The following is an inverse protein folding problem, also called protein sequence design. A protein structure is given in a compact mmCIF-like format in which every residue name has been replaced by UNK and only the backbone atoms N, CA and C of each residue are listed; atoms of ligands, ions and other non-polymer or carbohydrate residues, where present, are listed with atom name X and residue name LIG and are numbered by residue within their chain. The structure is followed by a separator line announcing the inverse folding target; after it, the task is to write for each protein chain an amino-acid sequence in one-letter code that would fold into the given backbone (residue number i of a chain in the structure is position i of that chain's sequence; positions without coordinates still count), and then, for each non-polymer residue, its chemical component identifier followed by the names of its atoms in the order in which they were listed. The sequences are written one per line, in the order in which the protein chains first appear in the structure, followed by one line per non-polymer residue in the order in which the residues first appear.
data_IF_136110917585
#
_entry.id   IF_136110917585
#
_cell.length_a   1.000
_cell.length_b   1.000
_cell.length_c   1.000
_cell.angle_alpha   90.00
_cell.angle_beta   90.00
_cell.angle_gamma   90.00
#
_symmetry.space_group_name_H-M   'P 1'
#
loop_
_entity.id
_entity.type
_entity.pdbx_description
1 polymer ?
#
# COMPACT_ATOMS: atom_id res chain seq x y z
N UNK A 1 -25.71 8.97 0.39
CA UNK A 1 -24.35 7.75 -0.23
C UNK A 1 -24.84 7.06 0.77
N UNK A 2 -25.24 5.28 0.82
CA UNK A 2 -25.32 4.21 1.65
C UNK A 2 -24.28 4.26 2.30
N UNK A 3 -23.61 4.07 3.58
CA UNK A 3 -22.18 3.99 4.09
C UNK A 3 -22.59 2.15 4.26
N UNK A 4 -21.76 1.54 4.33
CA UNK A 4 -21.37 0.12 4.50
C UNK A 4 -20.34 0.18 5.60
N UNK A 5 -20.89 -0.07 6.88
CA UNK A 5 -20.46 -0.11 7.87
C UNK A 5 -19.49 -1.20 8.48
N UNK A 6 -20.13 -2.73 7.55
CA UNK A 6 -19.75 -3.82 7.04
C UNK A 6 -19.22 -4.06 5.87
N UNK A 7 -18.52 -4.77 5.99
CA UNK A 7 -18.19 -5.26 4.81
C UNK A 7 -17.05 -6.09 4.49
N UNK A 8 -16.84 -7.48 3.68
CA UNK A 8 -15.35 -8.31 3.46
C UNK A 8 -14.06 -6.97 2.61
N UNK A 9 -12.55 -7.27 3.13
CA UNK A 9 -12.12 -6.50 2.57
C UNK A 9 -10.98 -7.99 2.05
N UNK A 10 -10.20 -7.15 0.73
CA UNK A 10 -9.07 -8.32 0.60
C UNK A 10 -7.75 -7.87 0.31
N UNK A 11 -6.58 -8.37 0.59
CA UNK A 11 -5.46 -7.61 0.63
C UNK A 11 -4.94 -9.06 -0.40
N UNK A 12 -4.88 -8.49 -1.86
CA UNK A 12 -4.67 -9.51 -2.75
C UNK A 12 -3.12 -9.42 -2.83
N UNK A 13 -2.01 -10.58 -2.00
CA UNK A 13 -0.69 -10.41 -2.19
C UNK A 13 -0.18 -10.97 -3.66
N UNK A 14 0.70 -10.46 -4.52
CA UNK A 14 1.32 -10.82 -5.37
C UNK A 14 2.56 -11.80 -5.28
N UNK A 15 2.70 -12.61 -5.70
CA UNK A 15 4.40 -13.10 -5.74
C UNK A 15 5.08 -12.10 -6.70
N UNK A 16 6.22 -13.11 -6.83
CA UNK A 16 7.33 -12.67 -8.02
C UNK A 16 6.61 -11.73 -9.09
N UNK A 17 7.34 -10.99 -9.94
CA UNK A 17 7.03 -10.03 -11.14
C UNK A 17 8.23 -10.30 -11.53
N UNK A 18 8.81 -10.68 -12.49
CA UNK A 18 10.36 -10.92 -13.03
C UNK A 18 10.32 -9.90 -14.03
N UNK A 19 11.31 -9.11 -14.17
CA UNK A 19 11.51 -8.05 -15.69
C UNK A 19 11.26 -8.44 -16.71
N UNK A 20 10.94 -10.01 -17.51
CA UNK A 20 10.62 -10.13 -18.16
C UNK A 20 9.06 -10.70 -18.69
N UNK A 21 8.60 -10.18 -17.35
CA UNK A 21 6.69 -10.42 -17.34
C UNK A 21 6.56 -9.24 -17.92
N UNK A 22 5.13 -8.92 -18.86
CA UNK A 22 4.60 -8.07 -19.23
C UNK A 22 3.66 -7.43 -18.38
N UNK A 23 3.34 -6.01 -18.39
CA UNK A 23 2.15 -5.30 -17.71
C UNK A 23 0.84 -6.46 -17.70
N UNK A 24 0.49 -6.56 -19.12
CA UNK A 24 -0.81 -7.56 -19.40
C UNK A 24 -0.79 -8.75 -19.15
N UNK A 25 0.55 -9.47 -18.73
CA UNK A 25 0.47 -10.83 -17.56
C UNK A 25 0.32 -10.44 -16.25
N UNK A 26 0.84 -9.38 -15.24
CA UNK A 26 0.57 -8.90 -14.27
C UNK A 26 -0.84 -8.55 -13.86
N UNK A 27 -1.50 -7.86 -15.05
CA UNK A 27 -3.00 -7.36 -14.84
C UNK A 27 -3.57 -8.54 -15.04
N UNK A 28 -3.56 -9.47 -16.01
CA UNK A 28 -4.21 -11.15 -15.91
C UNK A 28 -4.36 -11.62 -14.47
N UNK A 29 -2.99 -11.57 -13.96
CA UNK A 29 -2.95 -12.05 -12.59
C UNK A 29 -3.64 -11.37 -11.62
N UNK A 30 -3.77 -10.05 -11.30
CA UNK A 30 -4.59 -8.87 -10.71
C UNK A 30 -5.97 -9.03 -10.86
N UNK A 31 -6.15 -9.59 -12.39
CA UNK A 31 -7.63 -9.41 -12.64
C UNK A 31 -7.98 -11.12 -12.17
N UNK A 32 -7.89 -12.05 -12.00
CA UNK A 32 -7.69 -13.37 -11.37
C UNK A 32 -8.43 -13.23 -10.18
N UNK A 33 -7.38 -12.57 -9.30
CA UNK A 33 -7.77 -12.44 -7.85
C UNK A 33 -8.73 -11.11 -7.68
N UNK A 34 -8.61 -10.28 -8.37
CA UNK A 34 -10.05 -10.02 -8.42
C UNK A 34 -11.31 -10.78 -8.44
N UNK A 35 -11.75 -11.22 -9.65
CA UNK A 35 -12.77 -12.28 -9.79
C UNK A 35 -12.86 -13.18 -8.41
N UNK A 36 -12.20 -13.57 -7.94
CA UNK A 36 -11.77 -14.51 -6.66
C UNK A 36 -12.51 -13.46 -5.50
N UNK A 37 -11.40 -12.42 -5.29
CA UNK A 37 -12.59 -11.60 -3.78
C UNK A 37 -13.91 -11.29 -4.55
N UNK A 38 -14.12 -10.95 -5.54
CA UNK A 38 -15.87 -10.68 -5.91
C UNK A 38 -16.45 -11.64 -5.43
N UNK A 39 -15.85 -12.72 -5.93
CA UNK A 39 -16.93 -14.08 -5.58
C UNK A 39 -17.10 -14.65 -3.62
N UNK A 40 -15.90 -13.78 -3.46
CA UNK A 40 -15.82 -13.97 -1.71
C UNK A 40 -16.66 -13.20 -1.03
N UNK A 41 -17.25 -11.81 -1.68
CA UNK A 41 -17.75 -10.55 -1.74
C UNK A 41 -17.26 -9.31 -0.59
N UNK A 42 -15.71 -9.88 -1.52
CA UNK A 42 -15.02 -8.13 -1.11
C UNK A 42 -15.41 -7.36 -1.86
N UNK A 43 -15.63 -6.01 -0.85
CA UNK A 43 -15.87 -4.98 -1.72
C UNK A 43 -14.33 -3.78 -1.96
N UNK A 44 -14.00 -3.97 -0.83
CA UNK A 44 -12.30 -3.18 -1.20
C UNK A 44 -10.97 -4.46 -1.04
N UNK A 45 -10.54 -3.73 -2.25
CA UNK A 45 -9.57 -5.26 -3.20
C UNK A 45 -8.13 -4.34 -2.86
N UNK A 46 -7.29 -4.68 -2.32
CA UNK A 46 -5.55 -3.97 -2.49
C UNK A 46 -4.82 -4.36 -2.50
N UNK A 47 -3.70 -4.21 -3.48
CA UNK A 47 -2.71 -4.90 -4.26
C UNK A 47 -1.53 -3.55 -3.84
N UNK A 48 -0.30 -4.71 -4.44
CA UNK A 48 0.52 -3.81 -3.61
C UNK A 48 1.46 -2.72 -4.52
N UNK A 49 2.50 -2.07 -3.72
CA UNK A 49 3.29 -1.08 -4.16
C UNK A 49 3.52 -1.20 -5.36
N UNK A 50 3.84 -0.44 -6.58
CA UNK A 50 4.77 -0.54 -7.73
C UNK A 50 4.25 -1.81 -8.62
N UNK A 51 2.49 -2.43 -8.45
CA UNK A 51 2.02 -3.75 -8.59
C UNK A 51 2.51 -4.07 -10.02
N UNK A 52 2.68 -3.16 -10.98
CA UNK A 52 2.57 -3.44 -12.44
C UNK A 52 3.60 -3.75 -12.98
N UNK A 53 4.97 -4.18 -12.66
CA UNK A 53 5.89 -4.08 -13.15
C UNK A 53 6.67 -4.98 -11.97
N UNK A 54 7.79 -5.66 -12.54
CA UNK A 54 9.31 -5.69 -11.42
C UNK A 54 9.21 -4.47 -10.54
N UNK A 55 10.32 -4.81 -9.52
CA UNK A 55 10.31 -3.63 -8.21
C UNK A 55 11.63 -2.96 -9.31
N UNK A 56 11.14 -2.18 -10.15
CA UNK A 56 12.63 -1.34 -10.94
C UNK A 56 13.59 -0.53 -10.17
N UNK A 57 13.07 0.05 -9.07
CA UNK A 57 14.14 0.99 -8.20
C UNK A 57 15.47 0.04 -7.79
N UNK A 58 15.62 -0.99 -8.13
CA UNK A 58 16.58 -2.21 -7.73
C UNK A 58 17.58 -2.21 -8.83
N UNK A 59 17.12 -1.51 -9.64
CA UNK A 59 18.22 -1.77 -11.36
C UNK A 59 18.61 -0.55 -11.72
N UNK A 60 20.22 -0.18 -11.39
CA UNK A 60 20.46 1.24 -11.96
C UNK A 60 20.53 1.09 -13.61
N UNK A 61 18.82 2.19 -14.29
CA UNK A 61 18.70 2.29 -15.35
C UNK A 61 19.58 3.61 -15.89
N UNK A 62 19.74 3.76 -16.42
CA UNK A 62 20.36 5.06 -17.55
C UNK A 62 19.86 5.36 -18.92
N UNK A 63 18.91 4.36 -19.59
CA UNK A 63 18.00 4.18 -20.99
C UNK A 63 17.06 4.69 -20.19
N UNK A 64 16.56 6.24 -20.70
CA UNK A 64 15.61 6.70 -20.44
C UNK A 64 14.06 6.18 -20.93
N UNK A 65 14.35 5.72 -22.39
CA UNK A 65 13.16 4.61 -22.81
C UNK A 65 12.69 4.03 -21.87
N UNK A 66 13.97 2.87 -21.57
CA UNK A 66 13.66 2.13 -20.88
C UNK A 66 13.18 2.36 -19.60
N UNK A 67 13.34 3.24 -18.72
CA UNK A 67 12.78 3.81 -17.49
C UNK A 67 11.42 4.18 -17.81
N UNK A 68 11.36 5.39 -19.11
CA UNK A 68 9.89 5.35 -18.75
C UNK A 68 8.83 4.24 -19.24
N UNK A 69 9.47 3.24 -19.81
CA UNK A 69 8.18 2.03 -19.74
C UNK A 69 7.32 1.60 -18.55
N UNK A 70 8.20 1.80 -17.08
CA UNK A 70 7.96 1.57 -15.90
C UNK A 70 6.32 2.38 -15.55
N UNK A 71 6.47 3.75 -15.98
CA UNK A 71 5.54 4.60 -15.53
C UNK A 71 4.31 4.75 -16.62
N UNK A 72 3.54 5.39 -16.13
CA UNK A 72 2.32 5.56 -16.02
C UNK A 72 1.75 6.76 -16.20
N UNK A 73 1.17 7.38 -17.64
CA UNK A 73 0.82 8.88 -17.71
C UNK A 73 -0.59 9.19 -17.16
N UNK A 74 -1.49 8.38 -17.10
CA UNK A 74 -2.95 8.20 -16.85
C UNK A 74 -3.18 6.87 -16.49
N UNK A 75 -3.72 6.79 -15.25
CA UNK A 75 -4.84 5.70 -14.25
C UNK A 75 -6.19 5.94 -15.16
N UNK A 76 -7.18 4.92 -14.75
CA UNK A 76 -6.88 3.95 -15.41
C UNK A 76 -6.24 3.88 -16.57
N UNK A 77 -5.44 2.49 -16.88
CA UNK A 77 -4.92 2.51 -18.34
C UNK A 77 -6.08 1.78 -19.01
N UNK A 78 -5.95 1.29 -20.29
CA UNK A 78 -6.34 0.34 -21.02
C UNK A 78 -6.63 -1.07 -20.23
N UNK A 79 -5.54 -1.71 -20.08
CA UNK A 79 -5.34 -2.59 -19.02
C UNK A 79 -6.23 -2.78 -18.60
N UNK A 80 -6.46 -1.57 -17.35
CA UNK A 80 -6.75 -1.46 -16.02
C UNK A 80 -8.44 -1.23 -16.04
N UNK A 81 -9.07 -0.86 -17.38
CA UNK A 81 -10.25 -0.85 -17.80
C UNK A 81 -10.99 -2.06 -17.80
N UNK A 82 -10.16 -3.00 -19.05
CA UNK A 82 -10.97 -4.02 -19.06
C UNK A 82 -11.09 -4.64 -17.80
N UNK A 83 -9.96 -4.84 -16.56
CA UNK A 83 -10.22 -5.16 -15.41
C UNK A 83 -11.37 -5.21 -15.09
N UNK A 84 -11.52 -3.45 -14.95
CA UNK A 84 -12.52 -3.26 -14.05
C UNK A 84 -13.76 -3.00 -13.97
N UNK A 85 -14.03 -3.32 -15.74
CA UNK A 85 -15.27 -4.10 -16.64
C UNK A 85 -15.38 -4.76 -15.97
N UNK A 86 -15.09 -6.34 -15.27
CA UNK A 86 -15.84 -7.26 -15.02
C UNK A 86 -16.57 -7.20 -13.39
N UNK A 87 -16.30 -5.99 -12.91
CA UNK A 87 -16.94 -5.46 -11.85
C UNK A 87 -17.41 -4.01 -11.89
N UNK A 88 -17.90 -3.74 -12.94
CA UNK A 88 -18.87 -2.26 -13.38
C UNK A 88 -20.49 -2.27 -12.91
N UNK A 89 -20.82 -3.22 -12.51
CA UNK A 89 -22.01 -3.23 -11.60
C UNK A 89 -21.85 -3.17 -9.82
N UNK A 90 -20.68 -3.53 -9.36
CA UNK A 90 -20.58 -3.41 -7.84
C UNK A 90 -20.15 -2.38 -7.28
N UNK A 91 -20.34 -2.00 -6.16
CA UNK A 91 -19.98 -1.53 -5.31
C UNK A 91 -18.06 -1.60 -4.41
N UNK A 92 -17.72 -1.82 -5.42
CA UNK A 92 -15.95 -2.42 -5.20
C UNK A 92 -15.30 -0.76 -5.50
N UNK A 93 -14.46 -1.26 -4.27
CA UNK A 93 -12.71 -0.20 -4.16
C UNK A 93 -11.98 -0.74 -4.30
N UNK A 94 -10.97 -0.41 -5.31
CA UNK A 94 -9.75 -0.80 -5.57
C UNK A 94 -8.61 -0.34 -5.56
N UNK A 95 -8.09 -0.92 -4.50
CA UNK A 95 -6.38 0.18 -4.35
C UNK A 95 -5.55 -0.73 -5.12
N UNK A 96 -4.25 0.26 -5.78
CA UNK A 96 -3.23 -0.47 -6.25
C UNK A 96 -1.97 0.35 -6.47
N UNK A 97 -0.61 0.47 -6.59
CA UNK A 97 0.39 1.30 -6.39
C UNK A 97 1.30 0.97 -7.84
N UNK A 98 1.57 2.20 -8.21
CA UNK A 98 2.02 2.60 -9.67
C UNK A 98 2.99 3.50 -9.49
N UNK A 99 3.89 3.64 -10.52
CA UNK A 99 4.50 4.46 -11.10
C UNK A 99 4.09 5.54 -11.64
N UNK A 100 4.38 6.35 -11.53
CA UNK A 100 3.60 7.51 -11.97
C UNK A 100 4.22 8.51 -12.65
N UNK A 101 4.36 8.75 -14.19
CA UNK A 101 4.64 10.26 -14.52
C UNK A 101 4.00 11.27 -14.59
N UNK A 102 3.65 12.35 -14.05
CA UNK A 102 3.18 13.92 -14.36
C UNK A 102 3.90 14.99 -14.88
N UNK A 103 3.65 15.14 -16.09
CA UNK A 103 5.01 16.20 -17.01
C UNK A 103 5.93 15.76 -16.68
N UNK A 104 7.25 16.17 -15.96
CA UNK A 104 8.50 15.77 -16.29
C UNK A 104 8.63 15.54 -14.62
N UNK A 105 7.73 15.31 -13.85
CA UNK A 105 7.80 14.63 -11.91
C UNK A 105 7.20 12.88 -12.09
N UNK A 106 7.84 12.30 -10.89
CA UNK A 106 7.51 11.01 -11.67
C UNK A 106 7.73 10.61 -9.82
N UNK A 107 6.58 9.43 -9.53
CA UNK A 107 6.27 9.51 -8.03
C UNK A 107 5.98 8.16 -8.16
N UNK A 108 5.89 7.04 -6.67
CA UNK A 108 5.44 6.25 -6.32
C UNK A 108 4.20 6.37 -6.05
N UNK A 109 3.27 6.40 -6.92
CA UNK A 109 1.51 6.55 -6.24
C UNK A 109 0.69 5.51 -5.63
N UNK A 110 -0.19 5.62 -5.00
CA UNK A 110 -1.46 4.44 -4.43
C UNK A 110 -2.39 5.35 -5.35
N UNK A 111 -3.19 4.80 -5.59
CA UNK A 111 -4.72 5.54 -6.27
C UNK A 111 -5.88 4.18 -5.54
N UNK A 112 -7.43 5.27 -5.35
CA UNK A 112 -8.58 4.18 -5.02
C UNK A 112 -8.94 4.20 -6.63
N UNK A 113 -9.46 3.31 -7.47
CA UNK A 113 -10.47 3.33 -8.14
C UNK A 113 -11.78 2.94 -7.99
N UNK A 114 -13.04 3.05 -8.01
CA UNK A 114 -13.77 2.80 -7.94
C UNK A 114 -14.35 1.90 -9.38
N UNK A 115 -15.41 0.71 -9.38
CA UNK A 115 -16.07 0.07 -11.01
C UNK A 115 -16.21 0.21 -12.21
N UNK A 116 -16.32 2.14 -11.73
CA UNK A 116 -16.72 2.51 -12.90
C UNK A 116 -15.69 3.78 -13.49
N UNK A 117 -14.40 2.92 -13.28
CA UNK A 117 -13.07 3.63 -13.39
C UNK A 117 -12.73 4.95 -12.84
N UNK A 118 -13.64 5.36 -12.00
CA UNK A 118 -13.47 7.03 -11.32
C UNK A 118 -12.35 6.91 -10.12
N UNK A 119 -11.22 7.50 -10.54
CA UNK A 119 -10.42 8.38 -9.35
C UNK A 119 -11.30 8.49 -8.38
N UNK A 120 -11.29 7.64 -7.12
CA UNK A 120 -11.70 8.52 -5.76
C UNK A 120 -11.04 9.27 -5.10
N UNK A 121 -9.61 8.40 -5.03
CA UNK A 121 -8.66 9.26 -4.12
C UNK A 121 -6.92 9.07 -5.20
N UNK A 122 -5.78 10.03 -4.92
CA UNK A 122 -4.48 9.33 -5.33
C UNK A 122 -3.81 9.99 -3.88
N UNK A 123 -2.50 8.75 -3.57
CA UNK A 123 -1.68 8.92 -2.71
C UNK A 123 -0.31 9.08 -3.38
N UNK A 124 0.80 9.71 -3.26
CA UNK A 124 2.03 9.87 -3.11
C UNK A 124 3.17 9.46 -2.47
N UNK A 125 3.68 8.74 -2.39
CA UNK A 125 4.56 8.38 -1.35
C UNK A 125 5.28 9.36 -0.82
N UNK A 126 5.60 9.93 0.87
CA UNK A 126 6.29 10.94 1.39
C UNK A 126 7.29 10.26 1.60
N UNK A 127 7.26 9.28 2.26
CA UNK A 127 9.17 8.60 2.94
C UNK A 127 9.47 7.59 1.68
N UNK A 128 10.51 8.31 0.81
CA UNK A 128 11.13 7.41 -0.01
C UNK A 128 12.09 6.79 0.70
N UNK A 129 12.17 5.48 0.69
CA UNK A 129 13.74 4.62 1.43
C UNK A 129 15.04 4.59 0.50
N UNK A 130 15.94 3.80 0.48
CA UNK A 130 16.96 4.04 0.32
C UNK A 130 17.94 4.75 -0.59
N UNK A 131 18.59 5.32 -1.54
CA UNK A 131 19.43 6.35 -2.30
C UNK A 131 19.47 6.66 -3.18
N UNK A 132 20.06 7.44 -3.95
CA UNK A 132 20.16 8.59 -5.26
C UNK A 132 21.21 7.50 -5.89
N UNK A 133 22.35 7.69 -5.66
CA UNK A 133 23.58 7.29 -6.05
C UNK A 133 23.51 5.73 -6.45
N UNK A 134 24.36 6.06 -7.78
CA UNK A 134 24.70 4.63 -8.21
C UNK A 134 25.33 3.85 -6.72
N UNK A 135 25.41 2.75 -6.41
CA UNK A 135 26.16 1.98 -5.66
C UNK A 135 26.69 1.01 -6.17
N UNK A 136 27.71 0.65 -7.13
CA UNK A 136 28.09 -0.47 -8.03
C UNK A 136 28.41 -1.56 -7.44
N UNK A 137 29.04 -2.03 -6.62
CA UNK A 137 29.19 -3.11 -4.80
C UNK A 137 28.18 -3.62 -4.50
N UNK A 138 26.63 -2.77 -5.19
CA UNK A 138 25.43 -3.98 -3.90
C UNK A 138 25.15 -4.66 -5.03
N UNK A 139 24.08 -6.06 -5.13
CA UNK A 139 23.75 -6.64 -6.05
C UNK A 139 22.57 -6.31 -6.31
N UNK A 140 21.84 -5.66 -5.14
CA UNK A 140 20.89 -4.95 -5.62
C UNK A 140 20.78 -3.33 -5.16
N UNK A 141 20.08 -2.33 -5.86
CA UNK A 141 20.03 -1.06 -5.70
C UNK A 141 18.56 -0.76 -4.94
N UNK A 142 18.43 0.21 -4.01
CA UNK A 142 17.28 0.87 -3.82
C UNK A 142 17.35 2.13 -4.06
N UNK A 143 17.03 2.64 -5.14
CA UNK A 143 17.13 4.17 -6.12
C UNK A 143 15.76 4.35 -6.01
N UNK A 144 14.89 4.35 -5.08
CA UNK A 144 13.72 5.03 -4.74
C UNK A 144 13.55 6.44 -4.75
N UNK A 145 15.23 7.47 -4.31
CA UNK A 145 15.10 8.69 -4.14
C UNK A 145 15.57 9.02 -5.28
N UNK A 146 16.46 8.13 -6.71
CA UNK A 146 16.63 8.25 -7.87
C UNK A 146 15.54 8.47 -8.91
N UNK A 147 14.57 7.64 -8.72
CA UNK A 147 13.38 7.87 -9.35
C UNK A 147 12.11 8.37 -9.35
N UNK A 148 11.86 8.77 -7.94
CA UNK A 148 10.75 9.48 -7.41
C UNK A 148 11.09 10.41 -6.52
N UNK A 149 10.65 11.57 -6.94
CA UNK A 149 10.20 12.78 -6.23
C UNK A 149 9.44 12.30 -5.04
N UNK A 150 9.53 13.13 -3.74
CA UNK A 150 8.76 13.52 -2.63
C UNK A 150 7.32 13.80 -3.03
N UNK A 151 6.23 12.74 -2.69
CA UNK A 151 4.68 13.15 -2.53
C UNK A 151 4.76 14.52 -1.91
N UNK A 152 3.60 15.36 -3.07
CA UNK A 152 3.22 16.54 -2.67
C UNK A 152 1.90 16.78 -2.32
N UNK A 153 0.91 15.77 -1.97
CA UNK A 153 -0.53 15.76 -1.97
C UNK A 153 -0.33 15.43 -0.42
N UNK A 154 0.03 15.26 0.70
CA UNK A 154 -0.02 14.96 2.14
C UNK A 154 -0.34 13.94 1.86
N UNK A 155 -0.93 13.74 3.53
CA UNK A 155 -1.34 12.41 3.61
C UNK A 155 -3.33 12.71 3.75
N UNK A 156 -3.75 12.87 2.24
CA UNK A 156 -5.11 13.20 2.10
C UNK A 156 -6.04 11.29 2.85
N UNK A 157 -7.12 11.88 3.32
CA UNK A 157 -8.09 10.74 3.46
C UNK A 157 -9.46 11.13 2.42
N UNK A 158 -10.20 10.03 2.14
CA UNK A 158 -11.18 9.96 1.29
C UNK A 158 -12.57 9.35 1.95
N UNK A 159 -13.70 10.27 1.41
CA UNK A 159 -14.93 10.17 2.04
C UNK A 159 -15.51 8.86 0.72
N UNK A 160 -15.52 7.90 1.04
CA UNK A 160 -16.09 6.58 0.09
C UNK A 160 -17.72 5.74 1.31
N UNK A 161 -18.15 4.94 0.05
CA UNK A 161 -19.37 3.98 0.78
C UNK A 161 -18.74 3.10 1.44
N UNK A 162 -17.30 2.88 1.92
CA UNK A 162 -16.73 1.79 2.77
C UNK A 162 -16.30 2.54 3.55
N UNK A 163 -16.53 3.87 4.12
CA UNK A 163 -16.20 4.73 5.40
C UNK A 163 -14.84 5.83 4.91
N UNK A 164 -14.24 6.19 5.41
CA UNK A 164 -13.32 7.04 5.00
C UNK A 164 -12.04 6.51 5.51
N UNK A 165 -11.43 6.10 4.12
CA UNK A 165 -10.26 5.60 4.00
C UNK A 165 -8.94 7.00 3.52
N UNK A 166 -7.81 6.08 3.98
CA UNK A 166 -6.45 6.72 3.41
C UNK A 166 -5.55 5.73 3.32
N UNK A 167 -4.19 6.29 2.40
CA UNK A 167 -3.36 5.15 1.85
C UNK A 167 -2.11 5.73 2.29
N UNK A 168 -1.31 4.67 2.48
CA UNK A 168 0.47 4.87 2.59
C UNK A 168 1.14 3.52 1.92
N UNK A 169 2.31 3.96 1.78
CA UNK A 169 2.87 3.32 0.80
C UNK A 169 4.24 2.86 1.67
N UNK A 170 4.46 1.51 1.78
CA UNK A 170 6.06 0.52 2.07
C UNK A 170 6.77 1.03 3.15
N UNK A 171 7.86 2.35 2.89
CA UNK A 171 8.20 2.80 3.73
C UNK A 171 7.56 3.78 5.08
N UNK A 172 6.16 4.57 4.62
CA UNK A 172 5.55 5.17 4.81
C UNK A 172 5.14 4.47 6.13
N UNK A 173 4.65 3.10 6.49
CA UNK A 173 4.13 2.41 7.89
C UNK A 173 5.15 2.22 8.87
N UNK A 174 6.38 2.85 8.29
CA UNK A 174 7.28 2.70 9.67
C UNK A 174 7.61 4.30 10.28
N UNK A 175 6.92 5.43 10.11
CA UNK A 175 6.55 6.51 10.29
C UNK A 175 5.22 6.78 11.19
N UNK A 176 5.07 6.48 12.46
CA UNK A 176 4.06 7.08 13.21
C UNK A 176 3.27 8.12 12.73
N UNK A 177 3.69 8.86 12.19
CA UNK A 177 3.26 10.10 12.16
C UNK A 177 2.22 9.98 10.93
N UNK A 178 2.43 9.33 9.83
CA UNK A 178 2.19 8.72 8.74
C UNK A 178 0.09 8.34 9.20
N UNK A 179 0.31 7.39 10.17
CA UNK A 179 -1.37 6.98 10.45
C UNK A 179 -1.67 7.83 11.71
N UNK A 180 -0.76 8.70 12.61
CA UNK A 180 -1.52 9.84 13.23
C UNK A 180 -2.26 10.99 12.72
N UNK A 181 -1.78 11.07 11.28
CA UNK A 181 -2.33 12.70 10.78
C UNK A 181 -3.33 11.74 9.78
N UNK A 182 -3.39 10.73 9.65
CA UNK A 182 -4.39 10.11 8.85
C UNK A 182 -5.98 9.68 9.71
N UNK A 183 -5.68 8.88 10.97
CA UNK A 183 -6.03 9.23 11.61
C UNK A 183 -7.09 10.21 12.20
N UNK A 184 -6.16 11.22 12.65
CA UNK A 184 -6.65 12.88 13.22
C UNK A 184 -7.41 13.19 11.59
N UNK A 185 -7.39 12.89 10.71
CA UNK A 185 -8.50 13.37 9.93
C UNK A 185 -9.70 12.56 9.06
N UNK A 186 -9.59 11.20 10.74
CA UNK A 186 -11.01 11.13 10.09
C UNK A 186 -10.62 9.60 10.48
N UNK A 187 -9.56 9.28 9.42
CA UNK A 187 -9.55 7.69 8.74
C UNK A 187 -10.06 6.85 9.00
N UNK A 188 -10.49 5.97 8.77
CA UNK A 188 -10.73 4.93 9.69
C UNK A 188 -10.48 3.20 9.28
N UNK A 189 -10.00 3.00 7.50
CA UNK A 189 -9.29 2.36 6.93
C UNK A 189 -8.25 2.53 6.34
N UNK A 190 -6.79 1.94 6.53
CA UNK A 190 -5.34 2.22 5.76
C UNK A 190 -5.28 1.24 4.93
N UNK A 191 -4.93 1.81 3.41
CA UNK A 191 -4.42 0.74 2.73
C UNK A 191 -3.21 0.86 2.20
N UNK A 192 -2.64 -0.25 2.43
CA UNK A 192 -0.89 -0.14 2.50
C UNK A 192 -0.62 -1.20 1.54
N UNK A 193 0.23 -0.78 0.34
CA UNK A 193 1.11 -1.62 -0.89
C UNK A 193 2.46 -1.66 -0.15
N UNK A 194 3.43 -2.76 -0.36
CA UNK A 194 4.75 -2.82 -0.19
C UNK A 194 5.35 -3.32 -1.12
N UNK A 195 6.63 -3.27 -0.98
CA UNK A 195 7.42 -4.20 -1.74
C UNK A 195 8.79 -4.15 -0.89
N UNK A 196 9.09 -5.13 0.14
CA UNK A 196 10.42 -5.28 0.77
C UNK A 196 11.08 -6.05 1.04
N UNK A 197 12.11 -5.75 0.59
CA UNK A 197 13.18 -6.86 0.71
C UNK A 197 13.68 -7.67 1.90
N UNK A 198 13.91 -8.73 2.12
CA UNK A 198 14.56 -9.64 3.49
C UNK A 198 15.67 -8.83 3.44
N UNK A 199 16.70 -8.97 2.54
CA UNK A 199 17.79 -8.41 2.92
C UNK A 199 18.38 -6.57 2.93
N UNK A 200 18.27 -6.09 3.70
CA UNK A 200 18.95 -5.08 3.95
C UNK A 200 20.26 -4.63 4.20
N UNK A 201 21.19 -4.25 3.09
CA UNK A 201 22.73 -3.93 3.45
C UNK A 201 23.21 -3.21 4.32
N UNK A 202 22.06 -1.90 4.56
CA UNK A 202 22.82 -0.94 5.81
C UNK A 202 22.78 -1.84 7.19
N UNK A 203 22.28 -2.47 7.63
CA UNK A 203 22.23 -3.79 8.64
C UNK A 203 21.59 -5.00 8.72
N UNK A 204 22.44 -5.84 7.92
CA UNK A 204 21.90 -7.07 7.45
C UNK A 204 21.70 -8.09 8.65
N UNK A 205 21.95 -7.72 9.84
CA UNK A 205 22.12 -8.09 11.19
C UNK A 205 20.69 -8.05 11.66
N UNK A 206 20.11 -7.08 10.72
CA UNK A 206 18.37 -7.49 10.99
C UNK A 206 17.64 -8.09 9.95
N UNK A 207 17.93 -8.72 8.96
CA UNK A 207 17.62 -9.36 8.14
C UNK A 207 16.23 -10.64 8.71
N UNK A 208 16.77 -11.14 9.67
CA UNK A 208 16.01 -12.18 10.45
C UNK A 208 14.60 -11.60 11.26
N UNK A 209 14.63 -10.19 10.92
CA UNK A 209 13.52 -9.52 11.82
C UNK A 209 12.74 -8.33 11.04
N UNK A 210 13.05 -8.70 9.79
CA UNK A 210 12.26 -7.98 8.87
C UNK A 210 10.51 -8.28 8.64
N UNK A 211 9.96 -9.28 8.87
CA UNK A 211 9.20 -9.66 8.78
C UNK A 211 8.19 -9.47 10.36
N UNK A 212 8.78 -9.52 11.12
CA UNK A 212 8.52 -8.71 12.90
C UNK A 212 8.36 -7.79 12.57
N UNK A 213 9.57 -6.53 12.21
CA UNK A 213 9.38 -5.49 12.23
C UNK A 213 8.60 -4.77 11.06
N UNK A 214 7.79 -5.65 9.83
CA UNK A 214 6.98 -5.08 9.22
C UNK A 214 5.34 -5.31 9.88
N UNK A 215 5.64 -6.59 10.81
CA UNK A 215 3.65 -6.46 11.72
C UNK A 215 3.93 -5.37 12.77
N UNK A 216 4.60 -5.28 13.44
CA UNK A 216 4.93 -4.49 14.58
C UNK A 216 4.52 -3.09 14.67
N UNK A 217 5.42 -2.34 13.31
CA UNK A 217 4.82 -1.23 12.93
C UNK A 217 3.18 -1.01 12.69
N UNK A 218 2.72 -2.09 11.88
CA UNK A 218 1.49 -2.11 11.08
C UNK A 218 0.47 -2.15 12.48
N UNK A 219 0.77 -3.26 13.52
CA UNK A 219 -0.08 -3.45 14.54
C UNK A 219 0.09 -2.29 15.70
N UNK A 220 1.13 -1.83 16.28
CA UNK A 220 1.16 -0.66 16.66
C UNK A 220 0.23 0.75 16.40
N UNK A 221 0.45 0.79 14.91
CA UNK A 221 0.38 1.59 14.31
C UNK A 221 -1.45 1.56 14.26
N UNK A 222 -2.09 0.52 14.09
CA UNK A 222 -3.58 0.08 13.85
C UNK A 222 -4.27 0.20 15.32
N UNK A 223 -3.71 -0.07 16.33
CA UNK A 223 -4.19 0.19 17.40
C UNK A 223 -4.33 1.43 18.21
N UNK A 224 -2.64 2.03 18.43
CA UNK A 224 -3.09 3.59 18.84
C UNK A 224 -3.50 4.51 17.87
N UNK A 225 -3.90 4.03 16.77
CA UNK A 225 -5.07 4.67 16.08
C UNK A 225 -6.36 4.51 15.71
N UNK A 226 -6.42 3.36 16.40
CA UNK A 226 -7.84 3.07 16.22
C UNK A 226 -8.70 2.40 14.67
N UNK A 227 -7.42 2.32 13.39
CA UNK A 227 -7.60 2.07 12.38
C UNK A 227 -7.68 0.68 11.80
N UNK A 228 -8.08 0.60 11.03
CA UNK A 228 -8.03 -0.69 10.46
C UNK A 228 -6.91 -0.86 9.76
N UNK A 229 -5.96 -1.89 9.11
CA UNK A 229 -5.11 -1.91 8.29
C UNK A 229 -5.00 -2.74 7.53
N UNK A 230 -5.35 -2.86 6.03
CA UNK A 230 -5.35 -3.65 5.39
C UNK A 230 -3.98 -3.85 4.17
N UNK A 231 -3.18 -4.47 4.28
CA UNK A 231 -1.37 -4.31 3.60
C UNK A 231 -1.59 -5.53 2.55
N UNK A 232 -1.18 -5.17 1.34
CA UNK A 232 -0.75 -6.12 0.48
C UNK A 232 0.35 -5.97 -0.05
N UNK A 233 1.24 -7.12 -0.12
CA UNK A 233 2.88 -7.10 -0.78
C UNK A 233 3.13 -8.17 -2.03
N UNK A 234 4.56 -7.37 -2.11
CA UNK A 234 5.08 -8.36 -3.40
C UNK A 234 5.61 -9.40 -2.46
N UNK A 235 6.19 -10.69 -2.53
CA UNK A 235 6.15 -11.92 -2.36
C UNK A 235 7.10 -12.85 -2.80
N UNK A 236 7.82 -13.19 -2.22
CA UNK A 236 8.54 -14.73 -3.13
C UNK A 236 10.30 -13.72 -3.44
N UNK A 237 10.94 -14.69 -4.26
CA UNK A 237 12.13 -14.37 -5.07
C UNK A 237 11.63 -13.29 -6.46
N UNK A 238 11.66 -12.33 -6.55
CA UNK A 238 11.63 -11.66 -8.08
C UNK A 238 13.20 -11.38 -7.92
N UNK A 239 13.75 -11.90 -8.89
CA UNK A 239 14.91 -11.21 -9.75
C UNK A 239 15.95 -11.77 -8.69
N UNK A 240 16.08 -12.69 -8.11
CA UNK A 240 17.04 -13.22 -7.09
C UNK A 240 17.25 -12.24 -6.03
N UNK A 241 16.46 -10.90 -5.64
CA UNK A 241 16.15 -10.66 -4.59
C UNK A 241 14.53 -11.31 -3.42
N UNK A 242 14.60 -11.58 -2.51
CA UNK A 242 13.56 -12.56 -1.80
C UNK A 242 13.30 -11.05 -1.13
N UNK A 243 12.05 -11.17 -1.33
CA UNK A 243 10.62 -10.50 -0.56
C UNK A 243 10.23 -10.76 0.56
N UNK A 244 10.12 -10.25 1.79
CA UNK A 244 9.40 -10.84 3.08
C UNK A 244 7.81 -10.88 2.53
N UNK A 245 6.68 -10.45 1.83
CA UNK A 245 5.73 -10.80 1.46
C UNK A 245 4.72 -10.32 2.99
N UNK A 246 3.99 -11.16 3.48
CA UNK A 246 3.36 -10.78 4.56
C UNK A 246 2.37 -9.85 4.45
N UNK A 247 1.45 -10.18 3.69
CA UNK A 247 -0.23 -9.60 3.07
C UNK A 247 -1.06 -9.67 4.57
N UNK A 248 -1.31 -9.09 4.67
CA UNK A 248 -2.57 -9.09 6.26
C UNK A 248 -3.50 -8.33 6.21
N UNK A 249 -4.17 -8.29 7.20
CA UNK A 249 -5.10 -7.47 7.76
C UNK A 249 -5.43 -7.36 9.23
N UNK A 250 -5.24 -6.37 9.64
CA UNK A 250 -4.89 -5.86 11.01
C UNK A 250 -5.63 -4.60 11.88
N UNK A 251 -7.02 -5.50 12.55
CA UNK A 251 -8.23 -4.71 13.19
C UNK A 251 -7.64 -3.67 14.12
N UNK A 252 -8.42 -2.61 14.06
CA UNK A 252 -8.14 -1.60 15.54
C UNK A 252 -7.73 -1.71 16.70
N UNK A 253 -7.68 -2.99 17.28
CA UNK A 253 -6.99 -4.15 18.48
C UNK A 253 -5.99 -3.82 17.94
N UNK A 254 -5.48 -4.09 16.79
CA UNK A 254 -4.13 -4.03 16.91
C UNK A 254 -3.79 -6.11 16.71
N UNK A 255 -4.74 -7.12 17.06
CA UNK A 255 -4.44 -8.16 16.27
C UNK A 255 -4.55 -8.39 14.23
N UNK A 256 -3.65 -9.25 14.29
CA UNK A 256 -3.84 -9.36 12.65
C UNK A 256 -4.85 -10.94 12.50
N UNK A 257 -6.18 -9.76 11.75
CA UNK A 257 -6.99 -11.03 11.71
C UNK A 257 -7.19 -11.81 10.61
N UNK A 258 -5.89 -11.83 9.59
CA UNK A 258 -5.83 -12.32 8.67
C UNK A 258 -4.62 -12.39 8.19
N UNK A 259 -3.68 -13.59 7.32
CA UNK A 259 -2.27 -13.46 6.69
C UNK A 259 -2.01 -14.41 6.05
N UNK A 260 -1.37 -14.01 4.52
CA UNK A 260 -1.11 -14.84 3.89
C UNK A 260 -0.10 -15.49 4.38
N UNK A 261 0.15 -16.60 3.33
CA UNK A 261 0.42 -18.24 4.26
C UNK A 261 1.81 -18.93 3.15
N UNK A 262 1.56 -17.85 1.70
CA UNK A 262 2.38 -18.63 0.40
C UNK A 262 3.14 -17.26 0.26
N UNK A 263 4.10 -17.29 -0.81
CA UNK A 263 5.27 -16.36 -1.26
C UNK A 263 4.25 -16.05 -2.70
N UNK A 264 3.09 -16.83 -3.26
CA UNK A 264 2.75 -16.69 -4.12
C UNK A 264 1.61 -15.45 -4.14
N UNK A 265 0.96 -15.68 -5.58
CA UNK A 265 -0.26 -15.07 -5.42
C UNK A 265 -1.29 -15.23 -4.34
N UNK A 266 -2.01 -14.57 -3.85
CA UNK A 266 -2.49 -15.31 -2.57
C UNK A 266 -3.81 -13.95 -2.23
N UNK A 267 -4.85 -14.68 -1.69
CA UNK A 267 -5.89 -13.56 -1.55
C UNK A 267 -5.81 -13.47 0.68
N UNK A 268 -5.94 -12.74 0.80
CA UNK A 268 -6.23 -12.40 2.47
C UNK A 268 -7.32 -11.77 3.15
N UNK A 269 -8.53 -12.13 3.86
CA UNK A 269 -9.44 -11.73 3.87
C UNK A 269 -9.77 -11.63 5.41
N UNK A 270 -11.06 -10.41 5.44
CA UNK A 270 -11.29 -10.38 7.26
C UNK A 270 -12.49 -9.15 6.50
N UNK A 271 -13.87 -9.33 7.45
CA UNK A 271 -14.44 -8.80 7.57
C UNK A 271 -14.47 -7.67 8.42
N UNK A 272 -14.26 -6.61 8.07
CA UNK A 272 -14.31 -5.14 8.17
C UNK A 272 -15.59 -4.39 9.13
N UNK A 273 -15.31 -4.28 9.94
CA UNK A 273 -16.66 -3.58 10.99
C UNK A 273 -15.85 -1.82 11.52
N UNK A 274 -16.46 -0.87 10.82
CA UNK A 274 -16.16 0.29 10.98
C UNK A 274 -16.21 0.62 12.80
N UNK A 275 -17.56 0.04 13.45
CA UNK A 275 -17.67 0.52 14.67
C UNK A 275 -16.40 -0.28 15.68
N UNK A 276 -15.57 -0.96 15.29
CA UNK A 276 -14.49 -1.11 16.11
C UNK A 276 -13.70 0.25 15.85
N UNK A 277 -13.10 0.86 15.20
CA UNK A 277 -12.70 2.14 14.86
C UNK A 277 -13.60 2.96 16.31
N UNK A 278 -14.61 3.23 16.22
CA UNK A 278 -15.73 4.30 17.06
C UNK A 278 -15.04 4.01 18.25
N UNK A 279 -15.07 1.89 18.63
CA UNK A 279 -15.01 1.60 20.22
C UNK A 279 -13.53 1.86 20.73
N UNK A 280 -12.81 1.96 20.10
CA UNK A 280 -11.58 1.93 20.10
C UNK A 280 -10.93 4.05 20.16
N UNK A 281 -11.29 4.51 19.77
CA UNK A 281 -10.81 5.86 20.02
C UNK A 281 -11.85 6.36 20.60
N UNK A 282 -13.01 6.30 20.95
CA UNK A 282 -14.04 6.22 22.22
C UNK A 282 -13.28 6.35 23.28
N UNK A 283 -12.65 4.87 23.92
CA UNK A 283 -12.98 4.73 25.33
C UNK A 283 -11.43 4.30 25.30
N UNK A 284 -10.19 4.29 24.83
CA UNK A 284 -9.03 4.30 24.81
C UNK A 284 -8.36 5.50 24.36
N UNK A 285 -8.08 5.81 23.29
CA UNK A 285 -7.78 7.19 22.74
C UNK A 285 -8.18 8.23 22.01
N UNK A 286 -9.30 8.55 23.21
CA UNK A 286 -9.81 9.86 23.19
C UNK A 286 -8.87 11.21 22.37
N UNK A 287 -8.64 11.37 21.21
CA UNK A 287 -7.62 12.61 20.81
C UNK A 287 -7.63 13.83 21.47
N UNK A 288 -9.04 13.77 21.34
CA UNK A 288 -9.92 15.07 21.39
C UNK A 288 -9.30 15.76 23.15
N UNK A 289 -9.64 14.80 23.84
CA UNK A 289 -10.00 14.52 25.02
C UNK A 289 -8.22 14.59 25.83
N UNK A 290 -7.28 13.52 25.29
CA UNK A 290 -6.26 13.13 25.87
C UNK A 290 -4.78 13.55 25.02
N UNK A 291 -5.40 13.91 23.95
CA UNK A 291 -3.79 14.61 23.68
C UNK A 291 -3.34 15.88 23.83
N UNK A 292 -1.97 16.21 24.14
CA UNK A 292 -1.39 17.48 24.67
C UNK A 292 -0.66 18.06 23.32
N UNK A 293 -1.08 18.41 22.50
CA UNK A 293 -0.04 19.12 21.11
C UNK A 293 0.62 20.03 21.25
N UNK A 294 0.44 20.55 22.32
CA UNK A 294 1.45 22.17 23.05
C UNK A 294 2.83 21.05 23.44
N UNK A 295 2.98 19.74 23.57
CA UNK A 295 3.99 19.10 24.22
C UNK A 295 4.52 18.90 23.24
N UNK A 296 3.61 18.09 22.24
CA UNK A 296 4.52 17.18 21.07
C UNK A 296 5.07 18.74 19.62
N UNK A 297 5.55 19.74 19.90
CA UNK A 297 5.99 20.64 19.16
C UNK A 297 6.99 20.43 18.26
N UNK A 298 8.13 19.58 19.00
CA UNK A 298 9.20 19.08 18.94
C UNK A 298 8.97 17.90 17.60
N UNK A 299 8.15 17.31 17.05
CA UNK A 299 7.66 16.43 15.82
C UNK A 299 7.51 17.22 14.60
N UNK A 300 7.56 18.75 14.74
CA UNK A 300 6.69 19.70 13.58
C UNK A 300 7.82 20.52 13.63
N UNK A 301 9.07 21.12 14.04
CA UNK A 301 10.01 21.86 14.51
C UNK A 301 11.25 21.01 14.00
N UNK A 302 11.67 21.16 12.86
CA UNK A 302 12.88 21.17 12.03
C UNK A 302 14.10 22.14 12.00
#
# INVERSE_FOLDING_TARGET
MNLHKKYIAAAAQLGPVEPSESKEAVVVRMRNLLIEAKKQGALLIVYPELCLTTFFPRYYITDNTILDSFYEDKVPTSLLSEMLGLVNSDDIIISFGYAEKENDARFNTSVYLDSKEKVLGKYRKIHLPGHAEHEPNRPFQHLEKRYFRKGNLGFPTFETILGKLGMCICNDRRWPETYRVLALKGCEVVTLGHNTPKHYPPVPDHDHLQEFHNHLCMQSAAYANGVWVIASAKAGKEDGCELIGGSCIISPTGEIISQAKSKQDELVFAEIDLNECVKIRKNIFNFDLHRQPEDYQIITKT
#
